data_IF_385296437700
#
_entry.id   IF_385296437700
#
_cell.length_a   1.000
_cell.length_b   1.000
_cell.length_c   1.000
_cell.angle_alpha   90.00
_cell.angle_beta   90.00
_cell.angle_gamma   90.00
#
_symmetry.space_group_name_H-M   'P 1'
#
loop_
_entity.id
_entity.type
_entity.pdbx_description
1 polymer ?
#
# COMPACT_ATOMS: atom_id res chain seq x y z
N UNK A 1 -3.26 -8.44 -34.93
CA UNK A 1 -3.38 -9.05 -33.84
C UNK A 1 -2.18 -8.40 -32.21
N UNK A 2 -2.40 -8.11 -31.56
CA UNK A 2 -0.92 -7.95 -30.74
C UNK A 2 -0.83 -8.24 -30.39
N UNK A 3 0.52 -8.90 -30.46
CA UNK A 3 1.40 -9.79 -30.01
C UNK A 3 1.32 -9.33 -28.42
N UNK A 4 1.42 -10.10 -27.18
CA UNK A 4 1.32 -9.97 -25.88
C UNK A 4 2.33 -10.55 -25.88
N UNK A 5 3.25 -9.93 -24.73
CA UNK A 5 4.70 -10.40 -24.42
C UNK A 5 4.06 -10.69 -23.48
N UNK A 6 4.77 -11.90 -22.43
CA UNK A 6 4.59 -12.64 -21.64
C UNK A 6 5.95 -12.70 -20.64
N UNK A 7 6.45 -12.22 -19.47
CA UNK A 7 7.62 -12.64 -19.08
C UNK A 7 7.37 -13.64 -17.73
N UNK A 8 7.98 -14.74 -17.45
CA UNK A 8 7.90 -15.42 -16.43
C UNK A 8 9.50 -15.38 -15.69
N UNK A 9 9.39 -14.76 -14.46
CA UNK A 9 10.34 -14.90 -13.48
C UNK A 9 10.65 -15.99 -12.43
N UNK A 10 11.42 -16.97 -12.90
CA UNK A 10 11.62 -17.82 -11.61
C UNK A 10 12.45 -17.96 -10.61
N UNK A 11 12.13 -17.89 -9.22
CA UNK A 11 13.54 -17.45 -8.15
C UNK A 11 13.50 -18.90 -7.40
N UNK A 12 14.70 -19.02 -7.19
CA UNK A 12 15.31 -20.33 -6.18
C UNK A 12 16.05 -19.66 -5.17
N UNK A 13 15.74 -19.47 -3.95
CA UNK A 13 16.78 -18.40 -2.73
C UNK A 13 16.76 -19.59 -1.74
N UNK A 14 18.23 -19.52 -1.13
CA UNK A 14 18.72 -20.38 0.46
C UNK A 14 18.53 -19.17 1.21
N UNK A 15 17.51 -19.49 2.27
CA UNK A 15 17.64 -18.40 3.46
C UNK A 15 17.87 -19.30 4.56
N UNK A 16 18.59 -18.51 5.43
CA UNK A 16 18.60 -18.75 6.83
C UNK A 16 17.49 -19.60 7.63
N UNK A 17 17.15 -20.32 8.49
CA UNK A 17 15.90 -20.45 9.12
C UNK A 17 15.78 -19.07 9.79
N UNK A 18 14.07 -18.44 9.59
CA UNK A 18 13.85 -17.36 10.08
C UNK A 18 12.33 -17.29 9.57
N UNK A 19 11.55 -16.37 10.81
CA UNK A 19 10.15 -16.20 10.34
C UNK A 19 9.93 -14.87 9.58
N UNK A 20 10.00 -14.71 8.47
CA UNK A 20 10.36 -13.92 7.72
C UNK A 20 8.64 -13.57 7.36
N UNK A 21 7.82 -14.17 7.28
CA UNK A 21 6.44 -13.77 7.17
C UNK A 21 5.09 -14.49 7.78
N UNK A 22 4.95 -13.59 9.06
CA UNK A 22 3.88 -14.12 10.02
C UNK A 22 2.46 -14.15 9.39
N UNK A 23 1.77 -15.03 10.33
CA UNK A 23 -0.19 -14.98 10.39
C UNK A 23 -0.14 -13.71 11.35
N UNK A 24 -1.76 -14.21 11.82
CA UNK A 24 -2.51 -13.22 12.34
C UNK A 24 -2.11 -13.51 14.09
N UNK A 25 -1.50 -15.03 14.51
CA UNK A 25 -1.32 -15.10 15.54
C UNK A 25 0.57 -15.12 16.05
N UNK A 26 1.15 -14.41 14.89
CA UNK A 26 2.46 -14.06 15.27
C UNK A 26 3.13 -15.72 14.95
N UNK A 27 2.69 -16.76 14.33
CA UNK A 27 3.46 -17.86 13.90
C UNK A 27 3.76 -17.84 12.64
N UNK A 28 5.01 -18.30 11.99
CA UNK A 28 5.39 -18.94 10.30
C UNK A 28 4.12 -18.80 9.88
N UNK A 29 3.65 -18.09 8.57
CA UNK A 29 2.99 -18.36 7.60
C UNK A 29 3.53 -19.81 6.77
N UNK A 30 2.25 -20.98 6.67
CA UNK A 30 2.75 -22.11 6.01
C UNK A 30 1.39 -22.56 5.15
N UNK A 31 1.79 -23.67 4.18
CA UNK A 31 0.67 -23.87 3.19
C UNK A 31 0.83 -25.37 3.13
N UNK A 32 -0.17 -26.26 2.96
CA UNK A 32 0.25 -27.65 2.50
C UNK A 32 0.16 -27.75 0.90
N UNK A 33 0.85 -28.18 0.08
CA UNK A 33 1.45 -28.32 -1.14
C UNK A 33 2.33 -29.57 -0.92
N UNK A 34 1.67 -30.48 -2.51
CA UNK A 34 1.93 -31.91 -2.63
C UNK A 34 1.50 -32.98 -1.61
N UNK A 35 0.90 -32.53 -0.58
CA UNK A 35 0.26 -33.29 0.87
C UNK A 35 1.13 -33.09 2.23
N UNK A 36 2.75 -32.08 1.91
CA UNK A 36 3.49 -31.31 3.23
C UNK A 36 2.82 -30.32 3.40
N UNK A 37 3.32 -30.01 4.80
CA UNK A 37 3.07 -28.63 5.40
C UNK A 37 4.57 -27.69 4.78
N UNK A 38 4.50 -26.65 3.95
CA UNK A 38 5.69 -25.92 3.63
C UNK A 38 5.89 -24.17 4.37
N UNK A 39 7.14 -24.35 4.47
CA UNK A 39 7.10 -22.52 4.74
C UNK A 39 6.54 -21.84 3.46
N UNK A 40 5.96 -20.44 3.98
CA UNK A 40 5.33 -19.87 2.83
C UNK A 40 5.72 -18.12 3.35
N UNK A 41 5.69 -17.22 2.16
CA UNK A 41 6.09 -16.02 2.27
C UNK A 41 5.24 -15.59 1.44
N UNK A 42 4.00 -14.80 1.75
CA UNK A 42 3.11 -14.38 1.07
C UNK A 42 3.53 -13.45 0.13
N UNK A 43 2.19 -13.64 -1.45
CA UNK A 43 2.12 -12.32 -2.77
C UNK A 43 2.51 -11.02 -2.01
N UNK A 44 1.67 -10.96 -0.87
CA UNK A 44 1.48 -9.75 -0.63
C UNK A 44 2.58 -9.27 0.20
N UNK A 45 3.47 -9.93 1.09
CA UNK A 45 5.05 -9.21 1.03
C UNK A 45 5.68 -8.57 0.44
N UNK A 46 6.21 -10.00 -0.66
CA UNK A 46 6.81 -9.51 -1.72
C UNK A 46 6.35 -8.42 -2.54
N UNK A 47 4.99 -8.30 -2.99
CA UNK A 47 4.46 -6.83 -3.50
C UNK A 47 4.61 -5.38 -2.80
N UNK A 48 4.89 -5.85 -1.19
CA UNK A 48 5.22 -4.68 -0.83
C UNK A 48 6.70 -4.58 -0.87
N UNK A 49 7.86 -5.44 -0.79
CA UNK A 49 9.22 -5.09 -0.57
C UNK A 49 9.62 -4.92 -2.32
N UNK A 50 8.65 -5.25 -3.21
CA UNK A 50 8.89 -4.46 -4.51
C UNK A 50 8.60 -3.71 -4.66
N UNK A 51 7.80 -3.24 -4.10
CA UNK A 51 6.71 -1.59 -4.14
C UNK A 51 8.25 -0.43 -3.22
N UNK A 52 8.13 -0.71 -2.14
CA UNK A 52 9.62 -0.02 -1.44
C UNK A 52 11.24 -0.12 -2.18
N UNK A 53 11.32 -1.20 -3.02
CA UNK A 53 12.45 -1.12 -4.04
C UNK A 53 12.13 -0.12 -5.14
N UNK A 54 10.86 -0.37 -5.62
CA UNK A 54 10.32 1.12 -6.60
C UNK A 54 10.84 2.09 -6.26
N UNK A 55 10.59 2.59 -4.89
CA UNK A 55 10.53 4.09 -4.57
C UNK A 55 12.10 4.40 -4.26
N UNK A 56 12.99 3.57 -4.02
CA UNK A 56 14.47 3.35 -4.22
C UNK A 56 15.18 3.94 -5.14
N UNK A 57 14.46 3.05 -6.40
CA UNK A 57 15.15 2.88 -7.52
C UNK A 57 14.67 4.32 -8.32
N UNK A 58 13.23 4.95 -7.56
CA UNK A 58 12.35 6.02 -8.75
C UNK A 58 12.74 7.34 -8.35
N UNK A 59 13.57 6.95 -7.20
CA UNK A 59 13.84 8.98 -6.84
C UNK A 59 13.60 10.15 -7.43
N UNK A 60 14.20 10.08 -8.73
CA UNK A 60 14.26 11.30 -9.59
C UNK A 60 12.92 11.09 -10.38
N UNK A 61 12.15 10.06 -10.23
CA UNK A 61 10.97 10.15 -10.81
C UNK A 61 9.87 9.65 -10.68
N UNK A 62 9.25 11.00 -9.30
CA UNK A 62 8.35 10.67 -8.26
C UNK A 62 6.98 10.37 -9.21
N UNK A 63 6.71 10.49 -10.20
CA UNK A 63 5.63 10.11 -10.87
C UNK A 63 5.48 8.58 -11.43
N UNK A 64 6.62 8.20 -10.99
CA UNK A 64 6.74 6.88 -11.14
C UNK A 64 6.07 5.79 -9.71
N UNK A 65 6.27 6.80 -8.60
CA UNK A 65 5.80 6.28 -7.64
C UNK A 65 4.08 6.51 -6.71
N UNK A 66 3.67 5.61 -5.94
CA UNK A 66 2.58 5.63 -5.15
C UNK A 66 2.53 5.98 -3.76
N UNK A 67 1.45 6.48 -3.30
CA UNK A 67 1.30 5.95 -1.77
C UNK A 67 -0.17 5.07 -2.00
N UNK A 68 0.16 4.04 -0.72
CA UNK A 68 -1.02 3.51 -0.28
C UNK A 68 -1.46 3.87 0.78
N UNK A 69 -2.79 4.13 1.08
CA UNK A 69 -2.98 5.37 2.30
C UNK A 69 -4.22 5.49 2.46
N UNK A 70 -4.97 5.98 3.57
CA UNK A 70 -6.22 6.44 4.03
C UNK A 70 -5.88 8.22 3.61
N UNK A 71 -4.91 8.54 4.28
CA UNK A 71 -4.63 10.40 3.88
C UNK A 71 -4.67 10.70 2.61
N UNK A 72 -5.22 10.50 1.40
CA UNK A 72 -5.17 10.65 0.25
C UNK A 72 -5.53 12.36 -0.18
N UNK A 73 -6.52 12.57 0.87
CA UNK A 73 -7.12 14.21 0.85
C UNK A 73 -5.89 14.74 1.17
N UNK A 74 -5.00 14.50 2.36
CA UNK A 74 -3.90 15.31 2.52
C UNK A 74 -2.65 15.05 1.89
N UNK A 75 -2.82 13.85 0.98
CA UNK A 75 -1.51 14.63 0.15
C UNK A 75 -1.78 14.98 -1.11
N UNK A 76 -3.35 14.70 -1.48
CA UNK A 76 -4.09 16.03 -2.51
C UNK A 76 -3.38 17.55 -1.99
N UNK A 77 -3.83 17.88 -0.78
CA UNK A 77 -3.82 19.24 -0.41
C UNK A 77 -2.75 19.45 -0.52
N UNK A 78 -1.27 18.73 -0.17
CA UNK A 78 -0.16 19.05 -0.02
C UNK A 78 0.17 19.62 -2.00
N UNK A 79 -0.37 18.42 -2.64
CA UNK A 79 0.07 18.85 -4.28
C UNK A 79 -0.58 20.35 -4.49
N UNK A 80 -1.93 20.27 -4.08
CA UNK A 80 -2.13 21.53 -4.12
C UNK A 80 -1.61 23.07 -4.07
N UNK A 81 -1.05 22.72 -2.39
CA UNK A 81 -0.33 24.16 -2.26
C UNK A 81 1.32 24.71 -2.88
N UNK A 82 1.60 22.96 -3.33
CA UNK A 82 2.90 22.87 -3.84
C UNK A 82 2.65 23.74 -5.37
N UNK A 83 1.56 23.56 -6.08
CA UNK A 83 1.07 24.46 -7.40
C UNK A 83 0.59 25.64 -7.38
N UNK A 84 -0.16 25.95 -6.14
CA UNK A 84 -0.63 27.50 -5.54
C UNK A 84 -0.27 27.47 -4.16
N UNK A 85 0.57 28.33 -3.80
CA UNK A 85 1.55 28.57 -2.79
C UNK A 85 0.58 29.38 -1.60
N UNK A 86 -0.31 30.73 -2.83
CA UNK A 86 -1.49 31.06 -1.68
C UNK A 86 -2.49 30.45 -1.02
N UNK A 87 -2.44 28.95 -0.95
CA UNK A 87 -3.79 28.12 -0.30
C UNK A 87 -3.08 27.80 1.29
N UNK A 88 -3.63 28.28 2.24
CA UNK A 88 -3.90 27.82 3.56
C UNK A 88 -4.04 26.25 3.28
N UNK A 89 -3.54 26.11 5.04
CA UNK A 89 -3.91 24.17 5.07
C UNK A 89 -5.40 23.95 5.40
N UNK A 90 -6.39 24.39 5.50
CA UNK A 90 -7.65 24.26 5.70
C UNK A 90 -8.43 24.76 4.00
N UNK A 91 -8.35 25.70 3.24
CA UNK A 91 -8.76 25.37 1.82
C UNK A 91 -7.75 24.49 0.99
N UNK A 92 -6.57 24.44 0.66
CA UNK A 92 -5.95 23.46 0.23
C UNK A 92 -6.63 21.99 0.59
N UNK A 93 -6.82 21.41 2.09
CA UNK A 93 -7.89 20.25 2.61
C UNK A 93 -9.03 19.93 2.39
N UNK A 94 -10.08 21.42 1.99
CA UNK A 94 -11.84 21.45 1.87
C UNK A 94 -11.33 21.20 -0.10
N UNK A 95 -10.58 21.61 -0.94
CA UNK A 95 -10.97 21.35 -2.24
C UNK A 95 -10.04 20.36 -2.88
N UNK A 96 -9.11 19.71 -1.66
CA UNK A 96 -8.98 18.15 -2.14
C UNK A 96 -9.85 17.17 -1.45
N UNK A 97 -11.13 17.57 -0.57
CA UNK A 97 -11.91 16.62 -0.15
C UNK A 97 -12.78 16.84 -0.94
N UNK A 98 -13.51 18.03 -1.66
CA UNK A 98 -14.00 17.90 -2.53
C UNK A 98 -13.73 17.64 -4.24
N UNK A 99 -12.77 17.41 -4.55
CA UNK A 99 -12.17 16.65 -5.49
C UNK A 99 -12.29 15.11 -5.24
N UNK A 100 -12.48 14.76 -4.11
CA UNK A 100 -12.64 12.83 -3.52
C UNK A 100 -13.96 12.97 -3.66
N UNK A 101 -14.88 13.73 -3.02
CA UNK A 101 -16.34 13.56 -2.92
C UNK A 101 -16.53 13.58 -4.37
N UNK A 102 -16.15 14.59 -5.60
CA UNK A 102 -16.51 14.75 -7.10
C UNK A 102 -16.39 13.24 -7.46
N UNK A 103 -15.11 12.17 -7.28
CA UNK A 103 -14.81 10.68 -7.52
C UNK A 103 -15.88 9.85 -6.87
N UNK A 104 -16.71 9.80 -6.21
CA UNK A 104 -17.37 9.32 -5.51
C UNK A 104 -16.87 8.53 -4.34
N UNK A 105 -15.63 9.22 -3.70
CA UNK A 105 -14.27 8.93 -2.60
C UNK A 105 -14.79 9.10 -1.35
N UNK A 106 -15.73 8.91 -0.39
CA UNK A 106 -15.82 9.31 0.74
C UNK A 106 -14.86 9.38 1.54
N UNK A 107 -14.10 10.81 1.95
CA UNK A 107 -13.58 11.08 2.97
C UNK A 107 -14.34 11.58 4.20
N UNK A 108 -13.97 11.34 5.48
CA UNK A 108 -14.54 11.53 6.56
C UNK A 108 -13.39 11.87 7.43
N UNK A 109 -14.06 12.99 8.96
CA UNK A 109 -12.93 13.28 10.16
C UNK A 109 -12.71 11.80 11.01
N UNK A 110 -11.97 11.13 10.83
CA UNK A 110 -11.23 10.29 12.32
C UNK A 110 -11.28 10.81 13.67
N UNK A 111 -12.47 10.31 14.39
CA UNK A 111 -13.01 10.72 15.84
C UNK A 111 -11.79 10.56 16.83
N UNK A 112 -10.38 9.70 16.60
CA UNK A 112 -9.73 9.64 17.40
C UNK A 112 -8.41 10.16 17.20
N UNK A 113 -8.20 10.03 15.36
CA UNK A 113 -6.92 11.19 15.14
C UNK A 113 -7.26 12.70 14.81
N UNK A 114 -8.28 12.78 14.61
CA UNK A 114 -9.48 14.49 13.75
C UNK A 114 -9.14 14.48 12.56
N UNK A 115 -7.98 13.69 11.79
CA UNK A 115 -7.74 13.84 10.94
C UNK A 115 -8.35 13.34 9.53
N UNK A 116 -8.93 13.68 8.52
CA UNK A 116 -9.52 13.58 7.11
C UNK A 116 -9.07 12.66 6.58
N UNK A 117 -10.09 11.05 6.43
CA UNK A 117 -9.48 9.58 6.22
C UNK A 117 -10.47 9.45 5.44
N UNK A 118 -9.58 9.04 4.12
CA UNK A 118 -11.06 7.66 3.10
C UNK A 118 -11.55 6.33 4.02
N UNK A 119 -12.36 5.73 3.80
CA UNK A 119 -12.83 4.79 3.96
C UNK A 119 -12.36 3.50 4.05
N UNK A 120 -11.41 3.21 3.09
CA UNK A 120 -10.34 1.83 2.42
C UNK A 120 -8.91 2.56 2.19
N UNK A 121 -8.15 1.81 2.31
CA UNK A 121 -6.52 2.03 1.40
C UNK A 121 -6.27 2.40 0.17
N UNK A 122 -6.17 3.38 -0.44
CA UNK A 122 -6.28 3.67 -1.63
C UNK A 122 -4.70 3.72 -2.16
N UNK A 123 -4.30 3.38 -3.25
CA UNK A 123 -2.99 3.16 -3.78
C UNK A 123 -3.37 4.36 -4.86
N UNK A 124 -2.57 5.24 -4.62
CA UNK A 124 -3.24 6.57 -5.93
C UNK A 124 -1.39 7.07 -5.77
N UNK A 125 -1.56 7.06 -7.20
CA UNK A 125 -0.29 7.63 -7.92
C UNK A 125 0.16 9.11 -7.65
N UNK A 126 1.72 9.63 -7.86
CA UNK A 126 2.08 10.96 -7.77
C UNK A 126 1.50 11.25 -8.76
N UNK A 127 1.79 10.81 -10.20
CA UNK A 127 1.04 11.61 -11.36
C UNK A 127 -0.50 11.96 -11.80
N UNK A 128 -1.06 11.08 -10.65
CA UNK A 128 -2.57 11.09 -10.30
C UNK A 128 -3.20 12.48 -9.20
N UNK A 129 -1.79 12.60 -8.08
CA UNK A 129 -2.28 13.93 -7.47
C UNK A 129 -1.81 14.94 -7.79
N UNK A 130 -0.70 14.83 -8.78
CA UNK A 130 -0.67 16.03 -9.56
C UNK A 130 -1.43 16.42 -10.45
N UNK A 131 -1.93 15.77 -11.43
CA UNK A 131 -3.14 15.75 -12.83
C UNK A 131 -4.38 16.59 -11.59
N UNK A 132 -5.00 15.93 -10.63
CA UNK A 132 -6.07 16.59 -9.87
C UNK A 132 -5.99 17.67 -9.28
N UNK A 133 -4.71 17.82 -8.86
CA UNK A 133 -4.21 18.84 -8.39
C UNK A 133 -4.45 19.96 -9.34
N UNK A 134 -3.74 19.93 -10.45
CA UNK A 134 -3.84 20.95 -11.81
C UNK A 134 -5.21 21.29 -11.73
N UNK A 135 -6.20 20.41 -12.06
CA UNK A 135 -7.53 19.97 -12.53
C UNK A 135 -8.73 20.92 -11.33
N UNK A 136 -8.05 20.42 -10.70
CA UNK A 136 -8.65 21.24 -9.15
C UNK A 136 -8.39 22.90 -9.17
N UNK A 137 -7.53 23.04 -9.34
CA UNK A 137 -7.03 25.04 -9.71
C UNK A 137 -7.95 25.59 -10.68
N UNK A 138 -7.61 24.58 -12.10
CA UNK A 138 -8.27 25.02 -12.97
C UNK A 138 -9.60 25.31 -12.96
N UNK A 139 -10.46 24.48 -12.09
CA UNK A 139 -11.99 24.04 -12.55
C UNK A 139 -12.99 24.99 -11.13
N UNK A 140 -11.53 24.51 -9.93
CA UNK A 140 -12.62 25.08 -8.51
C UNK A 140 -12.46 26.30 -8.08
N UNK A 141 -12.88 27.48 -8.63
CA UNK A 141 -13.63 28.53 -8.65
C UNK A 141 -15.13 28.41 -8.56
N UNK A 142 -15.81 27.44 -9.80
CA UNK A 142 -17.21 27.21 -9.36
C UNK A 142 -17.82 26.29 -9.06
N UNK A 143 -16.94 25.70 -8.28
CA UNK A 143 -17.53 24.20 -7.44
C UNK A 143 -17.93 22.87 -7.82
N UNK A 144 -17.91 23.17 -9.36
CA UNK A 144 -18.14 22.04 -10.32
C UNK A 144 -17.39 21.09 -10.65
N UNK A 145 -16.79 20.67 -9.73
CA UNK A 145 -15.31 19.27 -10.15
C UNK A 145 -16.39 18.17 -10.94
N UNK A 146 -16.37 17.90 -12.43
CA UNK A 146 -17.04 16.83 -12.97
C UNK A 146 -16.24 15.03 -12.88
N UNK A 147 -17.48 14.21 -12.35
CA UNK A 147 -16.91 12.96 -11.98
C UNK A 147 -16.00 12.17 -12.95
N UNK A 148 -16.48 12.70 -14.01
CA UNK A 148 -15.81 11.83 -15.20
C UNK A 148 -14.64 12.14 -15.32
N UNK A 149 -14.39 13.66 -15.42
CA UNK A 149 -13.11 14.21 -15.42
C UNK A 149 -11.88 13.62 -14.16
N UNK A 150 -12.98 13.72 -12.96
CA UNK A 150 -11.64 12.85 -12.41
C UNK A 150 -11.59 11.74 -12.09
N UNK A 151 -12.20 10.98 -12.24
CA UNK A 151 -12.47 9.32 -12.81
C UNK A 151 -11.84 9.20 -13.57
N UNK A 152 -11.42 10.08 -15.00
CA UNK A 152 -10.44 9.45 -15.96
C UNK A 152 -8.92 9.90 -15.39
N UNK A 153 -8.66 11.22 -15.04
CA UNK A 153 -7.39 11.10 -13.75
C UNK A 153 -6.99 9.71 -13.20
N UNK A 154 -7.98 9.78 -12.36
CA UNK A 154 -7.92 8.18 -11.60
C UNK A 154 -7.33 7.38 -12.04
N UNK A 155 -8.01 7.08 -13.44
CA UNK A 155 -7.93 5.44 -14.34
C UNK A 155 -6.12 5.84 -15.17
N UNK A 156 -5.99 6.80 -14.98
CA UNK A 156 -5.10 7.18 -16.14
C UNK A 156 -3.48 7.43 -15.24
N UNK A 157 -2.26 7.55 -15.62
CA UNK A 157 -1.05 8.11 -15.15
C UNK A 157 -0.90 7.30 -13.88
N UNK A 158 -0.66 5.86 -14.37
CA UNK A 158 -0.25 4.79 -12.93
C UNK A 158 0.49 4.72 -12.75
N UNK A 159 1.07 5.14 -11.63
CA UNK A 159 2.47 4.49 -10.79
C UNK A 159 3.17 2.91 -11.47
N UNK A 160 4.33 2.64 -11.50
CA UNK A 160 4.66 1.87 -11.89
C UNK A 160 4.65 0.64 -11.32
N UNK A 161 4.45 0.69 -9.87
CA UNK A 161 3.64 -0.81 -8.79
C UNK A 161 2.01 -0.52 -8.86
N UNK A 162 0.92 0.67 -9.19
CA UNK A 162 -0.30 0.38 -10.07
C UNK A 162 -0.80 -0.08 -10.94
N UNK A 163 0.64 0.13 -12.36
CA UNK A 163 0.02 -0.89 -13.46
C UNK A 163 0.47 -1.78 -13.28
N UNK A 164 1.79 -2.57 -12.39
CA UNK A 164 1.91 -3.78 -12.00
C UNK A 164 0.80 -4.84 -11.38
N UNK A 165 0.50 -4.04 -10.26
CA UNK A 165 -0.41 -5.12 -9.35
C UNK A 165 -1.70 -4.42 -8.79
N UNK A 166 -2.08 -3.54 -9.89
CA UNK A 166 -3.31 -3.01 -10.07
C UNK A 166 -4.02 -2.06 -8.63
N UNK A 167 -5.27 -1.93 -8.73
CA UNK A 167 -5.34 -1.28 -7.49
C UNK A 167 -7.28 -2.23 -7.67
N UNK A 168 -7.97 -2.18 -6.19
CA UNK A 168 -8.83 -2.53 -5.93
C UNK A 168 -9.65 -1.71 -4.94
N UNK A 169 -10.81 -0.94 -5.54
CA UNK A 169 -11.60 0.16 -4.08
C UNK A 169 -12.98 -0.87 -3.57
N UNK A 170 -13.19 -1.44 -2.44
CA UNK A 170 -14.00 -2.04 -2.78
C UNK A 170 -15.64 -0.88 -2.35
N UNK A 171 -15.13 -0.10 -2.02
CA UNK A 171 -16.46 0.92 -2.34
C UNK A 171 -16.86 1.59 -2.98
N UNK A 172 -15.96 1.31 -4.25
CA UNK A 172 -15.93 2.65 -5.42
C UNK A 172 -15.09 1.27 -6.69
N UNK A 173 -15.85 -0.22 -7.00
CA UNK A 173 -15.18 -0.78 -7.87
C UNK A 173 -15.21 -0.25 -9.66
N UNK A 174 -15.82 1.15 -10.29
CA UNK A 174 -15.45 1.46 -11.18
C UNK A 174 -13.98 2.12 -11.28
N UNK A 175 -13.14 2.65 -9.97
CA UNK A 175 -11.63 2.79 -9.61
C UNK A 175 -11.23 1.70 -9.81
N UNK A 176 -11.33 0.40 -9.99
CA UNK A 176 -10.56 -0.55 -9.82
C UNK A 176 -9.39 -0.55 -11.46
N UNK A 177 -8.21 -1.07 -10.88
CA UNK A 177 -7.38 -1.23 -12.21
C UNK A 177 -6.72 -2.62 -12.14
N UNK A 178 -6.80 -3.14 -13.14
CA UNK A 178 -6.24 -4.29 -13.06
C UNK A 178 -5.16 -4.80 -13.62
N UNK A 179 -4.43 -6.08 -13.05
CA UNK A 179 -2.92 -5.67 -12.94
C UNK A 179 -2.57 -6.42 -13.90
N UNK A 180 -1.63 -6.12 -14.40
CA UNK A 180 -0.51 -6.44 -15.32
C UNK A 180 0.20 -8.02 -15.06
N UNK A 181 0.84 -8.30 -13.77
CA UNK A 181 1.58 -8.80 -12.95
C UNK A 181 1.17 -9.56 -12.01
N UNK A 182 1.33 -10.81 -12.58
CA UNK A 182 0.80 -12.10 -10.87
C UNK A 182 2.19 -12.70 -9.88
N UNK A 183 2.11 -12.30 -9.17
CA UNK A 183 3.24 -12.74 -7.74
C UNK A 183 2.45 -13.96 -6.93
N UNK A 184 2.75 -15.24 -7.63
CA UNK A 184 2.94 -16.55 -6.41
C UNK A 184 3.42 -15.79 -4.99
N UNK A 185 2.50 -16.83 -3.59
CA UNK A 185 3.12 -17.26 -2.84
C UNK A 185 4.72 -17.73 -3.26
N UNK A 186 5.96 -17.79 -2.36
CA UNK A 186 6.89 -18.31 -2.14
C UNK A 186 6.30 -19.39 -1.01
N UNK A 187 6.98 -20.64 -1.39
CA UNK A 187 6.85 -21.62 -0.92
C UNK A 187 8.10 -22.58 -0.75
N UNK A 188 8.50 -23.11 0.54
CA UNK A 188 9.86 -23.82 0.58
C UNK A 188 9.79 -25.25 -0.43
N UNK A 189 10.78 -25.91 -0.79
CA UNK A 189 11.50 -26.70 -1.92
C UNK A 189 10.86 -27.97 -0.90
N UNK A 190 11.17 -28.38 0.93
CA UNK A 190 11.23 -28.93 1.50
C UNK A 190 9.83 -28.80 2.25
N UNK A 191 9.20 -29.76 2.95
CA UNK A 191 8.65 -29.78 4.20
C UNK A 191 9.35 -29.59 5.18
N UNK A 192 8.01 -28.59 6.18
CA UNK A 192 8.56 -27.99 7.72
C UNK A 192 7.89 -28.50 8.25
N UNK A 193 8.82 -28.66 9.47
CA UNK A 193 8.17 -28.78 11.20
C UNK A 193 8.06 -27.87 11.55
N UNK A 194 7.22 -26.85 12.09
CA UNK A 194 7.45 -25.85 12.96
C UNK A 194 7.47 -26.43 14.37
N UNK A 195 8.95 -25.62 14.76
CA UNK A 195 9.63 -25.47 16.58
C UNK A 195 9.12 -24.22 16.93
N UNK A 196 9.33 -24.25 18.06
CA UNK A 196 8.69 -23.08 19.20
C UNK A 196 10.37 -22.69 19.50
N UNK A 197 10.58 -21.47 19.52
CA UNK A 197 11.58 -21.34 20.66
C UNK A 197 10.95 -20.58 21.92
N UNK A 198 11.51 -20.91 23.42
CA UNK A 198 10.85 -20.04 24.30
C UNK A 198 12.18 -19.20 24.82
N UNK A 199 12.04 -18.05 24.96
CA UNK A 199 13.22 -17.01 25.23
C UNK A 199 12.68 -16.29 26.19
N UNK A 200 13.18 -15.56 27.26
CA UNK A 200 12.89 -14.96 28.57
C UNK A 200 14.15 -13.53 27.89
N UNK A 201 13.17 -12.36 28.30
CA UNK A 201 14.06 -11.45 28.49
C UNK A 201 14.68 -10.96 29.72
N UNK A 202 15.88 -11.07 30.29
CA UNK A 202 16.28 -10.64 30.85
C UNK A 202 16.78 -9.00 31.62
N UNK A 203 16.47 -8.44 32.77
CA UNK A 203 16.18 -7.07 32.93
C UNK A 203 17.69 -7.18 34.09
N UNK A 204 18.78 -6.42 33.19
CA UNK A 204 19.99 -6.61 33.66
C UNK A 204 20.12 -5.62 35.26
N UNK A 205 18.94 -4.91 35.53
CA UNK A 205 19.70 -3.64 36.48
C UNK A 205 18.20 -4.14 37.33
N UNK A 206 18.01 -5.57 37.39
CA UNK A 206 16.53 -6.13 38.06
C UNK A 206 17.33 -6.77 39.52
N UNK A 207 16.39 -6.34 40.45
CA UNK A 207 16.22 -6.82 41.96
C UNK A 207 16.12 -8.66 41.34
N UNK A 208 16.36 -9.21 42.18
CA UNK A 208 16.44 -10.81 42.09
C UNK A 208 15.35 -11.73 42.59
N UNK A 209 14.61 -10.83 42.45
CA UNK A 209 12.86 -11.80 43.36
C UNK A 209 11.72 -11.39 42.29
N UNK A 210 11.91 -10.50 41.02
CA UNK A 210 10.72 -10.96 39.98
C UNK A 210 11.29 -11.75 38.66
N UNK A 211 10.41 -12.72 38.25
CA UNK A 211 10.24 -13.09 36.89
C UNK A 211 10.49 -12.53 36.06
N UNK A 212 11.24 -12.86 35.43
CA UNK A 212 11.86 -12.17 34.16
C UNK A 212 10.53 -12.76 32.90
N UNK A 213 9.88 -11.28 32.14
CA UNK A 213 8.97 -11.75 30.90
C UNK A 213 9.56 -12.76 30.14
N UNK A 214 8.79 -14.07 29.95
CA UNK A 214 8.67 -15.04 29.29
C UNK A 214 7.89 -14.83 27.74
N UNK A 215 8.76 -15.22 26.64
CA UNK A 215 7.68 -15.05 25.29
C UNK A 215 8.09 -16.53 24.74
N UNK A 216 7.20 -16.96 23.61
CA UNK A 216 7.48 -17.92 23.45
C UNK A 216 7.39 -17.52 21.59
N UNK A 217 8.56 -17.40 21.18
CA UNK A 217 8.79 -17.07 19.18
C UNK A 217 8.46 -18.80 18.57
N UNK A 218 8.06 -18.50 17.16
CA UNK A 218 8.04 -19.63 16.18
C UNK A 218 9.16 -19.22 15.12
#
# INVERSE_FOLDING_TARGET
MTNNLFIDINILQTVPSSNINRDDTGAPKTAIYGGVTRARVSSQSWKRAVRQAFKDETKDADWLQSSRTKKGAHLLAKQLQQLDGSLDDDAALDKAIAAFDAAKIKVKKDKKSGQYLTGALLLLSQGQLKKIAQYVLDHGTDNKLDYKDVKSILMDNNSLDLALFGRMVADNPELNVDAACQVAHAISTHEIVPEFDYFTAIDDERDEDQAGSAMIGT
#
